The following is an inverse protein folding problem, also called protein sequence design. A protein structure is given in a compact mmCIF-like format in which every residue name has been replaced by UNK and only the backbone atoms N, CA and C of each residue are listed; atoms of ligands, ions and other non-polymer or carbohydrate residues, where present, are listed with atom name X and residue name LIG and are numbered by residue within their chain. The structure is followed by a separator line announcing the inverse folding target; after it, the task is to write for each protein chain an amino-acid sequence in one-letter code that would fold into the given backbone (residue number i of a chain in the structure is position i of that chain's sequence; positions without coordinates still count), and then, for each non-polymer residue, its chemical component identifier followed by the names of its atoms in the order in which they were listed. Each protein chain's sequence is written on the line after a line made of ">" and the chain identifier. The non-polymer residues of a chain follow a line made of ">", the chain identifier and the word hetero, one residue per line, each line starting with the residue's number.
data_IF_244901347051
#
_entry.id   IF_244901347051
#
_cell.length_a   1.000
_cell.length_b   1.000
_cell.length_c   1.000
_cell.angle_alpha   90.00
_cell.angle_beta   90.00
_cell.angle_gamma   90.00
#
_symmetry.space_group_name_H-M   'P 1'
#
loop_
_entity.id
_entity.type
_entity.pdbx_description
1 polymer ?
#
# COMPACT_ATOMS: atom_id res chain seq x y z
N UNK A 1 -1.35 -102.76 -6.63
CA UNK A 1 -2.13 -102.20 -7.76
C UNK A 1 -2.65 -100.69 -7.10
N UNK A 2 -1.87 -99.57 -7.20
CA UNK A 2 -2.08 -98.82 -6.62
C UNK A 2 -3.10 -97.80 -7.79
N UNK A 3 -3.99 -97.27 -6.39
CA UNK A 3 -5.08 -96.83 -6.61
C UNK A 3 -4.81 -95.00 -6.16
N UNK A 4 -5.33 -94.14 -7.72
CA UNK A 4 -4.63 -92.64 -7.29
C UNK A 4 -5.86 -92.35 -7.53
N UNK A 5 -5.44 -91.59 -5.98
CA UNK A 5 -7.06 -90.28 -5.74
C UNK A 5 -6.17 -88.89 -6.56
N UNK A 6 -7.69 -88.10 -7.11
CA UNK A 6 -6.99 -87.25 -8.03
C UNK A 6 -7.58 -86.30 -7.02
N UNK A 7 -6.35 -84.75 -6.84
CA UNK A 7 -6.65 -83.82 -6.30
C UNK A 7 -7.26 -82.68 -7.07
N UNK A 8 -8.42 -81.96 -6.96
CA UNK A 8 -8.80 -81.26 -8.06
C UNK A 8 -8.29 -79.54 -7.02
N UNK A 9 -7.17 -79.32 -7.55
CA UNK A 9 -7.17 -77.86 -7.35
C UNK A 9 -8.31 -77.09 -8.28
N UNK A 10 -9.10 -76.45 -7.38
CA UNK A 10 -10.21 -75.08 -7.64
C UNK A 10 -9.22 -73.86 -7.70
N UNK A 11 -8.42 -73.43 -9.47
CA UNK A 11 -8.02 -72.23 -9.08
C UNK A 11 -8.82 -71.37 -9.55
N UNK A 12 -9.07 -70.49 -8.27
CA UNK A 12 -9.85 -69.17 -8.41
C UNK A 12 -9.10 -68.49 -9.20
N UNK A 13 -9.36 -67.99 -10.51
CA UNK A 13 -9.08 -67.06 -10.97
C UNK A 13 -9.79 -65.98 -10.21
N UNK A 14 -9.06 -64.79 -9.72
CA UNK A 14 -9.64 -63.18 -9.41
C UNK A 14 -9.30 -62.91 -10.91
N UNK A 15 -10.49 -62.54 -11.08
CA UNK A 15 -10.73 -61.39 -12.32
C UNK A 15 -10.80 -59.68 -11.28
N UNK A 16 -9.47 -59.44 -10.77
CA UNK A 16 -9.53 -58.18 -10.44
C UNK A 16 -9.78 -57.50 -11.84
N UNK A 17 -11.34 -56.59 -11.67
CA UNK A 17 -11.79 -55.82 -12.19
C UNK A 17 -10.50 -54.34 -12.35
N UNK A 18 -10.13 -53.73 -12.86
CA UNK A 18 -9.43 -52.54 -13.01
C UNK A 18 -10.50 -51.62 -11.82
N UNK A 19 -10.62 -51.55 -10.70
CA UNK A 19 -10.99 -50.06 -10.65
C UNK A 19 -10.19 -49.04 -11.14
N UNK A 20 -11.60 -48.42 -12.42
CA UNK A 20 -10.92 -47.01 -12.97
C UNK A 20 -10.51 -45.89 -11.67
N UNK A 21 -9.81 -46.05 -10.80
CA UNK A 21 -9.34 -44.76 -10.51
C UNK A 21 -10.02 -43.62 -11.61
N UNK A 22 -11.12 -42.96 -10.99
CA UNK A 22 -11.50 -41.48 -11.92
C UNK A 22 -9.91 -41.13 -11.26
N UNK A 23 -9.75 -40.44 -11.96
CA UNK A 23 -8.20 -39.85 -11.18
C UNK A 23 -9.18 -38.23 -10.76
N UNK A 24 -9.07 -37.84 -9.24
CA UNK A 24 -9.52 -36.78 -8.83
C UNK A 24 -9.46 -35.40 -9.50
N UNK A 25 -10.14 -35.05 -10.49
CA UNK A 25 -9.58 -33.77 -11.63
C UNK A 25 -9.53 -32.95 -10.78
N UNK A 26 -7.90 -32.46 -10.52
CA UNK A 26 -7.36 -31.56 -9.86
C UNK A 26 -8.36 -30.19 -11.32
N UNK A 27 -8.60 -29.39 -10.55
CA UNK A 27 -9.03 -28.30 -11.07
C UNK A 27 -7.74 -27.65 -12.14
N UNK A 28 -7.76 -26.54 -13.02
CA UNK A 28 -7.31 -25.99 -14.36
C UNK A 28 -6.26 -24.70 -13.96
N UNK A 29 -6.24 -24.88 -12.64
CA UNK A 29 -4.94 -23.96 -12.03
C UNK A 29 -4.04 -24.18 -11.31
N UNK A 30 -2.90 -23.71 -10.87
CA UNK A 30 -1.68 -24.36 -10.80
C UNK A 30 -1.86 -24.68 -9.05
N UNK A 31 -1.34 -25.86 -8.68
CA UNK A 31 -1.03 -26.35 -7.37
C UNK A 31 -0.31 -25.73 -6.46
N UNK A 32 -0.62 -25.83 -4.86
CA UNK A 32 0.59 -25.87 -3.78
C UNK A 32 1.63 -26.27 -4.18
N UNK A 33 3.00 -25.15 -3.47
CA UNK A 33 3.94 -25.88 -3.50
C UNK A 33 4.53 -27.00 -3.72
N UNK A 34 5.75 -27.60 -4.49
CA UNK A 34 5.38 -28.50 -4.23
C UNK A 34 4.83 -29.80 -5.07
N UNK A 35 3.90 -29.32 -5.73
CA UNK A 35 2.67 -29.62 -6.95
C UNK A 35 3.93 -29.60 -8.40
N UNK A 36 3.44 -30.42 -9.21
CA UNK A 36 3.68 -30.27 -10.72
C UNK A 36 2.98 -28.77 -11.27
N UNK A 37 3.67 -28.12 -11.73
CA UNK A 37 3.11 -26.52 -12.45
C UNK A 37 2.75 -25.75 -11.27
N UNK A 38 2.96 -25.93 -10.19
CA UNK A 38 3.47 -24.91 -9.36
C UNK A 38 4.16 -23.78 -9.32
N UNK A 39 3.18 -22.57 -9.42
CA UNK A 39 3.85 -21.08 -9.59
C UNK A 39 3.66 -20.39 -8.35
N UNK A 40 3.51 -21.24 -7.10
CA UNK A 40 4.37 -20.53 -5.32
C UNK A 40 5.60 -19.94 -5.62
N UNK A 41 5.56 -18.55 -4.96
CA UNK A 41 7.01 -18.09 -4.56
C UNK A 41 7.37 -18.27 -3.41
N UNK A 42 8.77 -18.61 -2.98
CA UNK A 42 9.15 -19.46 -2.14
C UNK A 42 9.44 -17.99 -1.53
N UNK A 43 9.63 -17.85 -0.18
CA UNK A 43 9.39 -16.28 0.95
C UNK A 43 11.51 -15.74 0.71
N UNK A 44 12.16 -17.02 -0.01
CA UNK A 44 13.44 -16.72 -0.04
C UNK A 44 13.78 -16.42 -1.68
N UNK A 45 13.04 -16.17 -2.26
CA UNK A 45 12.95 -16.47 -3.84
C UNK A 45 13.94 -15.36 -4.29
N UNK A 46 15.17 -15.55 -4.85
CA UNK A 46 15.86 -14.63 -5.43
C UNK A 46 15.55 -13.87 -6.00
N UNK A 47 14.25 -13.48 -6.44
CA UNK A 47 13.77 -12.77 -7.46
C UNK A 47 12.79 -11.78 -6.71
N UNK A 48 12.59 -11.75 -5.42
CA UNK A 48 12.47 -11.02 -4.35
C UNK A 48 13.46 -9.47 -4.43
N UNK A 49 12.71 -8.45 -4.45
CA UNK A 49 13.59 -7.11 -4.56
C UNK A 49 13.24 -6.26 -3.09
N UNK A 50 11.78 -6.27 -2.80
CA UNK A 50 11.42 -5.49 -1.92
C UNK A 50 9.94 -5.85 -0.95
N UNK A 51 9.80 -5.51 -0.03
CA UNK A 51 8.63 -5.71 0.62
C UNK A 51 7.32 -4.68 0.89
N UNK A 52 6.60 -4.87 1.52
CA UNK A 52 5.55 -3.69 2.00
C UNK A 52 6.76 -3.21 3.57
N UNK A 53 6.32 -1.98 3.54
CA UNK A 53 7.15 -1.28 4.10
C UNK A 53 6.11 -0.27 5.29
N UNK A 54 4.87 -0.27 4.91
CA UNK A 54 4.11 0.69 5.70
C UNK A 54 2.52 0.17 5.93
N UNK A 55 1.68 0.39 6.52
CA UNK A 55 0.15 -0.07 6.17
C UNK A 55 -0.76 1.04 6.48
N UNK A 56 -1.50 2.17 4.85
CA UNK A 56 -2.00 2.66 5.03
C UNK A 56 -3.69 2.96 6.02
N UNK A 57 -4.19 2.07 5.87
CA UNK A 57 -5.28 1.47 6.59
C UNK A 57 -5.33 -0.17 7.08
N UNK A 58 -6.11 -0.53 8.46
CA UNK A 58 -6.69 -1.72 8.48
C UNK A 58 -7.91 -1.67 9.29
N UNK A 59 -8.85 -2.47 8.48
CA UNK A 59 -10.49 -2.50 8.78
C UNK A 59 -10.35 -3.49 9.32
N UNK A 60 -10.78 -3.98 10.19
CA UNK A 60 -11.11 -5.44 10.76
C UNK A 60 -12.37 -5.85 11.09
N UNK A 61 -13.06 -6.54 10.22
CA UNK A 61 -14.03 -7.48 10.10
C UNK A 61 -14.63 -8.31 11.12
N UNK A 62 -15.81 -8.40 11.10
CA UNK A 62 -16.57 -9.67 12.38
C UNK A 62 -15.35 -11.01 12.69
N UNK A 63 -15.95 -11.50 14.21
CA UNK A 63 -15.56 -12.62 14.03
C UNK A 63 -16.38 -13.44 13.56
N UNK A 64 -17.16 -12.94 13.54
CA UNK A 64 -18.12 -13.94 12.77
C UNK A 64 -19.32 -13.37 11.79
N UNK A 65 -19.42 -12.99 10.16
CA UNK A 65 -20.64 -12.02 9.96
C UNK A 65 -22.00 -12.32 10.22
N UNK A 66 -22.10 -13.59 10.46
CA UNK A 66 -23.56 -14.31 10.92
C UNK A 66 -23.53 -14.18 12.68
N UNK A 67 -22.65 -13.26 13.11
CA UNK A 67 -23.27 -13.10 14.86
C UNK A 67 -22.05 -12.16 15.49
N UNK A 68 -22.84 -10.75 14.49
CA UNK A 68 -21.98 -9.44 15.05
C UNK A 68 -21.73 -9.29 16.74
N UNK A 69 -22.27 -9.85 17.21
CA UNK A 69 -22.62 -9.85 19.01
C UNK A 69 -20.82 -10.17 20.02
N UNK A 70 -20.20 -11.09 18.86
CA UNK A 70 -18.66 -11.79 18.98
C UNK A 70 -17.94 -10.38 18.94
N UNK A 71 -18.05 -9.52 18.39
CA UNK A 71 -17.35 -8.46 17.87
C UNK A 71 -16.49 -8.51 16.68
N UNK A 72 -15.51 -7.99 16.88
CA UNK A 72 -14.24 -7.96 15.52
C UNK A 72 -13.33 -8.68 15.57
N UNK A 73 -12.53 -9.46 14.85
CA UNK A 73 -11.28 -9.93 15.21
C UNK A 73 -10.23 -9.21 15.51
N UNK A 74 -9.02 -9.68 15.44
CA UNK A 74 -8.36 -8.19 16.64
C UNK A 74 -6.45 -9.06 16.95
N UNK A 75 -6.43 -10.41 16.11
CA UNK A 75 -5.22 -11.09 15.91
C UNK A 75 -4.08 -10.18 15.39
N UNK A 76 -2.92 -10.30 15.91
CA UNK A 76 -1.48 -8.96 15.06
C UNK A 76 -2.47 -7.64 14.95
N UNK A 77 -1.50 -7.04 15.00
CA UNK A 77 -1.34 -5.86 14.05
C UNK A 77 -0.81 -5.65 12.63
N UNK A 78 -1.59 -4.21 12.01
CA UNK A 78 -0.66 -4.19 10.78
C UNK A 78 0.98 -4.06 10.15
N UNK A 79 1.74 -4.23 11.25
CA UNK A 79 3.05 -3.89 11.66
C UNK A 79 3.26 -5.76 10.86
N UNK A 80 3.09 -6.86 11.75
CA UNK A 80 2.91 -7.83 11.26
C UNK A 80 3.40 -8.23 9.68
N UNK A 81 2.52 -7.68 9.10
CA UNK A 81 2.77 -7.73 7.72
C UNK A 81 3.59 -7.08 7.17
N UNK A 82 4.34 -6.28 7.61
CA UNK A 82 5.90 -5.38 6.96
C UNK A 82 7.27 -6.08 7.18
N UNK A 83 8.02 -5.83 5.92
CA UNK A 83 8.85 -6.69 5.90
C UNK A 83 9.02 -7.90 4.87
N UNK A 84 10.40 -9.05 5.13
CA UNK A 84 10.18 -10.16 5.00
C UNK A 84 9.33 -11.05 6.04
N UNK A 85 8.56 -12.01 5.61
CA UNK A 85 8.32 -13.50 6.11
C UNK A 85 9.58 -13.74 7.12
N UNK A 86 9.01 -13.78 8.39
CA UNK A 86 10.03 -14.22 9.34
C UNK A 86 10.51 -15.67 9.55
N UNK A 87 9.51 -16.23 9.40
CA UNK A 87 9.41 -17.97 9.60
C UNK A 87 8.63 -18.64 8.68
N UNK A 88 9.44 -19.80 8.27
CA UNK A 88 8.85 -20.81 7.63
C UNK A 88 8.57 -22.03 8.41
N UNK A 89 8.19 -21.74 9.53
CA UNK A 89 8.04 -22.77 10.75
C UNK A 89 6.99 -22.90 10.60
N UNK A 90 6.41 -24.14 10.88
CA UNK A 90 4.85 -24.37 10.90
C UNK A 90 4.51 -24.51 12.50
N UNK A 91 5.83 -23.91 13.34
CA UNK A 91 5.03 -23.89 14.87
C UNK A 91 5.09 -21.98 15.04
N UNK A 92 5.19 -21.53 14.22
CA UNK A 92 5.28 -19.90 14.35
C UNK A 92 4.81 -19.49 12.98
N UNK A 93 3.31 -19.75 12.97
CA UNK A 93 2.23 -19.05 12.38
C UNK A 93 1.31 -18.28 12.56
N UNK A 94 2.41 -17.29 13.81
CA UNK A 94 1.20 -16.42 14.93
C UNK A 94 1.92 -15.29 14.03
N UNK A 95 2.65 -14.91 13.20
CA UNK A 95 3.32 -13.58 12.39
C UNK A 95 2.62 -13.09 11.98
N UNK A 96 1.02 -12.84 12.18
CA UNK A 96 0.19 -12.62 10.90
C UNK A 96 -0.32 -11.76 11.39
N UNK A 97 -1.36 -10.86 10.52
CA UNK A 97 -2.74 -9.78 10.58
C UNK A 97 -3.61 -10.61 10.25
N UNK A 98 -5.12 -10.77 11.25
CA UNK A 98 -5.77 -11.67 10.61
C UNK A 98 -7.16 -10.87 10.28
N UNK A 99 -7.61 -10.53 9.08
CA UNK A 99 -8.84 -8.97 8.45
C UNK A 99 -9.85 -9.52 8.93
N UNK A 100 -10.39 -10.77 10.03
CA UNK A 100 -11.79 -11.06 10.40
C UNK A 100 -12.82 -11.18 9.00
N UNK A 101 -14.15 -11.36 9.05
CA UNK A 101 -15.01 -12.15 8.33
C UNK A 101 -15.15 -10.19 7.12
N UNK A 102 -14.86 -10.50 6.12
CA UNK A 102 -15.10 -8.90 5.46
C UNK A 102 -13.81 -8.20 5.66
N UNK A 103 -13.14 -8.22 6.50
CA UNK A 103 -12.15 -6.78 6.92
C UNK A 103 -10.85 -6.81 5.45
N UNK A 104 -10.35 -5.82 5.90
CA UNK A 104 -9.10 -5.60 4.75
C UNK A 104 -8.11 -4.68 5.13
N UNK A 105 -6.81 -4.45 4.63
CA UNK A 105 -5.60 -4.02 4.71
C UNK A 105 -5.57 -3.68 3.55
N UNK A 106 -5.12 -2.35 3.96
CA UNK A 106 -3.91 -1.45 2.67
C UNK A 106 -2.07 -1.24 3.12
N UNK A 107 -1.55 -1.98 2.25
CA UNK A 107 -0.09 -1.75 2.05
C UNK A 107 0.45 -0.88 1.33
N UNK A 108 1.85 -0.29 1.69
CA UNK A 108 2.74 0.64 0.99
C UNK A 108 3.90 0.25 0.99
N UNK A 109 4.49 0.86 -0.25
CA UNK A 109 5.76 0.08 -0.57
C UNK A 109 6.69 1.69 -0.45
N UNK A 110 7.95 1.33 0.04
CA UNK A 110 8.96 2.32 -0.08
C UNK A 110 9.17 2.79 -1.38
N UNK A 111 9.21 1.98 -2.75
CA UNK A 111 9.43 2.20 -4.09
C UNK A 111 7.96 1.74 -4.72
N UNK A 112 7.46 2.53 -6.10
CA UNK A 112 5.91 1.65 -6.45
C UNK A 112 6.47 0.55 -6.97
N UNK A 113 5.90 -0.85 -6.92
CA UNK A 113 5.37 -1.53 -7.88
C UNK A 113 4.89 -1.42 -9.21
N UNK A 114 5.88 -1.59 -10.53
CA UNK A 114 5.52 -1.58 -11.62
C UNK A 114 4.98 -2.69 -12.74
N UNK A 115 4.29 -2.92 -13.14
CA UNK A 115 4.41 -4.16 -14.52
C UNK A 115 5.68 -4.78 -15.23
N UNK A 116 5.59 -5.68 -15.02
CA UNK A 116 7.23 -6.57 -15.33
C UNK A 116 7.12 -7.94 -16.13
N UNK A 117 8.24 -8.40 -16.50
CA UNK A 117 8.01 -10.09 -17.15
C UNK A 117 7.62 -11.19 -15.77
N UNK A 118 6.35 -11.37 -16.28
CA UNK A 118 5.72 -12.18 -15.15
C UNK A 118 5.58 -11.51 -13.97
N UNK A 119 5.04 -12.09 -12.73
CA UNK A 119 5.02 -11.73 -11.62
C UNK A 119 5.54 -10.41 -10.96
N UNK A 120 4.82 -9.79 -10.52
CA UNK A 120 5.43 -8.32 -10.06
C UNK A 120 5.33 -8.62 -8.35
N UNK A 121 4.24 -8.79 -7.60
CA UNK A 121 4.26 -8.89 -6.68
C UNK A 121 3.90 -10.59 -6.31
N UNK A 122 3.92 -11.47 -4.72
CA UNK A 122 3.23 -12.08 -3.66
C UNK A 122 3.22 -12.03 -2.23
N UNK A 123 1.49 -12.69 -2.32
CA UNK A 123 1.05 -12.24 -0.70
C UNK A 123 1.37 -13.61 -0.29
N UNK A 124 1.67 -13.45 0.80
CA UNK A 124 2.02 -14.80 1.87
C UNK A 124 0.97 -15.18 2.67
N UNK A 125 0.82 -15.72 3.12
CA UNK A 125 -0.59 -16.23 4.37
C UNK A 125 0.09 -17.29 5.11
N UNK A 126 -0.53 -18.00 6.22
CA UNK A 126 -0.11 -18.92 7.04
C UNK A 126 -0.69 -20.59 6.55
N UNK A 127 -1.36 -20.78 5.57
CA UNK A 127 -2.07 -22.09 5.33
C UNK A 127 -0.67 -23.47 5.55
N UNK A 128 -1.74 -24.11 6.12
CA UNK A 128 -1.15 -25.61 6.62
C UNK A 128 -1.68 -26.66 5.49
N UNK A 129 -1.41 -27.96 5.68
CA UNK A 129 -1.65 -28.95 4.99
C UNK A 129 -1.01 -30.31 6.10
N UNK A 130 -1.73 -30.92 6.25
CA UNK A 130 -1.35 -32.55 6.52
C UNK A 130 -0.50 -33.06 5.48
N UNK A 131 0.85 -33.75 5.79
CA UNK A 131 1.60 -34.19 5.05
C UNK A 131 1.33 -35.07 3.81
N UNK A 132 1.78 -34.79 3.05
CA UNK A 132 1.35 -35.86 1.65
C UNK A 132 -0.44 -35.83 0.78
N UNK A 133 -1.24 -34.36 1.00
CA UNK A 133 -2.42 -34.28 0.94
C UNK A 133 -2.05 -33.04 -0.12
N UNK A 134 -2.89 -33.36 -1.34
CA UNK A 134 -3.19 -32.30 -2.40
C UNK A 134 -4.37 -31.22 -1.85
N UNK A 135 -5.25 -31.37 -0.68
CA UNK A 135 -6.00 -29.81 -0.13
C UNK A 135 -4.95 -29.54 1.24
N UNK A 136 -5.43 -28.09 1.20
CA UNK A 136 -4.96 -27.22 2.08
C UNK A 136 -6.13 -26.75 3.25
N UNK A 137 -5.86 -26.31 4.36
CA UNK A 137 -6.55 -25.40 4.82
C UNK A 137 -6.36 -23.65 4.68
N UNK A 138 -7.04 -23.18 4.18
CA UNK A 138 -6.17 -21.55 3.46
C UNK A 138 -7.34 -20.67 3.85
N UNK A 139 -7.39 -19.62 4.05
CA UNK A 139 -7.68 -18.41 4.05
C UNK A 139 -7.58 -17.35 3.06
N UNK A 140 -8.99 -16.87 2.17
CA UNK A 140 -8.54 -15.94 0.78
C UNK A 140 -8.77 -14.84 1.04
N UNK A 141 -7.93 -14.04 0.16
CA UNK A 141 -8.22 -12.88 0.12
C UNK A 141 -8.13 -12.33 -1.06
N UNK A 142 -9.15 -11.42 -2.01
CA UNK A 142 -9.46 -10.59 -3.03
C UNK A 142 -8.02 -9.59 -2.69
N UNK A 143 -7.60 -9.27 -3.66
CA UNK A 143 -6.14 -8.68 -4.25
C UNK A 143 -6.66 -7.09 -4.74
N UNK A 144 -6.60 -6.06 -4.57
CA UNK A 144 -6.44 -4.76 -5.19
C UNK A 144 -5.01 -3.93 -5.29
N UNK A 145 -4.89 -2.99 -6.27
CA UNK A 145 -4.24 -2.20 -6.41
C UNK A 145 -4.89 -0.86 -6.42
N UNK A 146 -4.43 0.27 -6.11
CA UNK A 146 -3.83 1.61 -6.26
C UNK A 146 -2.75 1.93 -6.83
N UNK A 147 -2.96 3.32 -7.60
CA UNK A 147 -1.34 4.01 -7.92
C UNK A 147 -1.63 5.52 -6.96
N UNK A 148 -3.20 5.44 -6.40
CA UNK A 148 -2.91 7.22 -5.83
C UNK A 148 -3.22 7.35 -4.06
N UNK A 149 -3.59 5.60 -3.41
CA UNK A 149 -4.11 4.86 -2.06
C UNK A 149 -5.83 5.06 -2.38
N UNK A 150 -6.61 5.89 -3.36
CA UNK A 150 -7.53 6.60 -3.19
C UNK A 150 -8.74 5.44 -4.50
N UNK A 151 -8.22 5.04 -5.62
CA UNK A 151 -8.99 4.46 -6.80
C UNK A 151 -8.23 3.45 -6.44
N UNK A 152 -9.12 1.65 -6.03
CA UNK A 152 -8.66 0.57 -6.00
C UNK A 152 -9.10 -0.61 -7.68
N UNK A 153 -8.59 -1.22 -7.74
CA UNK A 153 -8.36 -2.06 -9.19
C UNK A 153 -8.30 -3.76 -8.54
N UNK A 154 -9.44 -4.20 -8.61
CA UNK A 154 -9.14 -5.72 -8.44
C UNK A 154 -9.38 -6.49 -9.33
N UNK A 155 -7.90 -7.74 -8.70
CA UNK A 155 -7.43 -8.83 -9.97
C UNK A 155 -8.97 -9.58 -10.21
N UNK A 156 -9.00 -10.06 -11.26
CA UNK A 156 -10.05 -10.70 -11.57
C UNK A 156 -9.87 -12.57 -11.28
N UNK A 157 -10.53 -12.64 -9.80
CA UNK A 157 -10.27 -13.52 -8.94
C UNK A 157 -11.44 -14.45 -9.55
N UNK A 158 -11.13 -15.97 -9.98
CA UNK A 158 -12.10 -17.20 -9.72
C UNK A 158 -11.99 -18.07 -9.25
N UNK A 159 -13.16 -18.98 -8.65
CA UNK A 159 -13.05 -20.14 -7.87
C UNK A 159 -14.14 -21.24 -8.82
N UNK A 160 -13.53 -22.13 -8.41
CA UNK A 160 -14.30 -23.30 -8.67
C UNK A 160 -14.43 -24.13 -7.28
N UNK A 161 -14.33 -23.93 -6.20
CA UNK A 161 -14.80 -24.93 -4.82
C UNK A 161 -16.19 -25.09 -5.30
N UNK A 162 -16.80 -26.24 -4.70
CA UNK A 162 -17.42 -26.80 -4.75
C UNK A 162 -18.76 -26.13 -3.67
N UNK A 163 -19.59 -25.60 -4.25
CA UNK A 163 -20.85 -24.76 -3.68
C UNK A 163 -22.44 -25.64 -3.20
N UNK A 164 -22.63 -27.05 -3.11
CA UNK A 164 -23.50 -27.77 -2.81
C UNK A 164 -23.28 -28.35 -0.90
N UNK A 165 -21.68 -27.88 -0.76
CA UNK A 165 -21.62 -28.24 0.40
C UNK A 165 -20.82 -27.21 1.18
N UNK A 166 -21.43 -26.57 2.16
CA UNK A 166 -20.60 -25.50 3.08
C UNK A 166 -18.76 -26.26 3.44
N UNK A 167 -17.89 -25.68 3.18
CA UNK A 167 -16.66 -25.66 3.84
C UNK A 167 -16.44 -25.41 4.83
N UNK A 168 -16.42 -26.75 5.93
CA UNK A 168 -16.52 -26.79 7.51
C UNK A 168 -15.46 -25.49 8.00
N UNK A 169 -15.27 -25.09 9.03
CA UNK A 169 -14.17 -24.49 9.79
C UNK A 169 -12.67 -24.56 9.66
N UNK A 170 -12.78 -26.38 9.54
CA UNK A 170 -11.14 -26.75 9.40
C UNK A 170 -11.43 -27.83 8.29
N UNK A 171 -11.79 -27.33 7.19
CA UNK A 171 -12.15 -28.50 6.18
C UNK A 171 -10.93 -27.93 5.37
N UNK A 172 -10.74 -28.99 4.17
CA UNK A 172 -9.59 -28.23 3.10
C UNK A 172 -9.90 -28.02 1.58
N UNK A 173 -9.42 -27.23 1.18
CA UNK A 173 -9.66 -26.80 -0.06
C UNK A 173 -8.57 -27.33 -1.21
N UNK A 174 -9.20 -27.29 -2.41
CA UNK A 174 -7.93 -28.01 -3.39
C UNK A 174 -7.48 -26.68 -3.97
N UNK A 175 -6.47 -26.17 -4.10
CA UNK A 175 -5.62 -25.08 -4.43
C UNK A 175 -6.07 -24.90 -5.93
N UNK A 176 -5.87 -26.16 -6.43
CA UNK A 176 -5.89 -25.96 -8.21
C UNK A 176 -7.43 -25.20 -8.65
N UNK A 177 -8.37 -25.09 -7.91
CA UNK A 177 -9.69 -24.58 -8.22
C UNK A 177 -9.63 -23.21 -7.63
N UNK A 178 -8.78 -22.58 -7.12
CA UNK A 178 -8.25 -21.14 -7.07
C UNK A 178 -8.13 -20.12 -8.29
N UNK A 179 -7.88 -18.97 -8.10
CA UNK A 179 -6.99 -18.50 -9.53
C UNK A 179 -7.55 -16.66 -8.83
N UNK A 180 -6.29 -16.13 -8.74
CA UNK A 180 -6.11 -14.30 -8.36
C UNK A 180 -7.04 -14.40 -7.00
N UNK A 181 -6.72 -15.34 -6.25
CA UNK A 181 -7.09 -15.25 -4.47
C UNK A 181 -5.96 -15.16 -4.18
N UNK A 182 -5.32 -14.45 -2.74
CA UNK A 182 -4.28 -14.93 -2.24
C UNK A 182 -4.20 -15.75 -1.65
N UNK A 183 -4.02 -16.55 -0.56
CA UNK A 183 -3.64 -17.30 0.27
C UNK A 183 -3.79 -19.12 -0.16
N UNK A 184 -3.19 -18.51 -1.62
CA UNK A 184 -3.52 -20.38 -2.02
C UNK A 184 -2.49 -21.06 -1.65
N UNK A 185 -1.04 -21.00 -0.76
CA UNK A 185 -0.02 -21.60 -0.66
C UNK A 185 0.41 -21.72 0.79
N UNK A 186 1.09 -22.47 1.23
CA UNK A 186 1.32 -23.12 2.74
C UNK A 186 2.04 -21.73 2.91
N UNK A 187 2.21 -21.79 4.43
CA UNK A 187 3.22 -20.81 5.16
C UNK A 187 4.72 -20.79 4.61
N UNK A 188 5.18 -19.66 4.20
CA UNK A 188 6.34 -19.45 3.88
C UNK A 188 6.83 -19.67 2.22
N UNK A 189 5.14 -19.72 1.49
CA UNK A 189 4.92 -19.26 0.03
C UNK A 189 3.74 -18.60 -0.02
N UNK A 190 4.18 -17.53 -1.35
CA UNK A 190 3.47 -16.63 -1.61
C UNK A 190 2.56 -16.79 -2.87
N UNK A 191 1.33 -16.66 -2.88
CA UNK A 191 0.69 -16.32 -4.24
C UNK A 191 1.34 -15.37 -5.28
N UNK A 192 1.79 -15.65 -6.25
CA UNK A 192 2.30 -14.40 -7.08
C UNK A 192 1.08 -13.67 -8.34
N UNK A 193 1.15 -13.09 -7.76
CA UNK A 193 0.17 -11.60 -8.68
C UNK A 193 0.90 -10.43 -10.01
N UNK A 194 0.30 -10.83 -11.14
CA UNK A 194 1.20 -10.34 -12.48
C UNK A 194 0.39 -9.15 -12.74
N UNK A 195 0.25 -7.82 -12.63
CA UNK A 195 -0.44 -6.70 -13.32
C UNK A 195 -0.41 -6.50 -14.21
N UNK A 196 0.25 -7.54 -15.36
CA UNK A 196 -0.23 -7.39 -16.51
C UNK A 196 -2.19 -8.29 -16.55
N UNK A 197 -2.40 -8.64 -16.00
CA UNK A 197 -3.88 -9.12 -15.65
C UNK A 197 -4.93 -7.91 -15.41
N UNK A 198 -4.34 -6.79 -15.38
CA UNK A 198 -4.95 -5.49 -14.95
C UNK A 198 -5.08 -4.78 -16.30
N UNK A 199 -4.06 -5.06 -17.34
CA UNK A 199 -3.65 -4.43 -18.24
C UNK A 199 -5.07 -4.02 -19.24
N UNK A 200 -6.18 -4.34 -18.86
CA UNK A 200 -7.53 -4.02 -19.74
C UNK A 200 -7.94 -3.05 -18.90
N UNK A 201 -7.91 -3.04 -17.76
CA UNK A 201 -8.78 -2.29 -16.53
C UNK A 201 -7.77 -0.75 -17.00
N UNK A 202 -6.65 -0.78 -17.12
CA UNK A 202 -5.60 0.24 -16.83
C UNK A 202 -5.68 1.24 -18.14
N UNK A 203 -5.97 0.34 -19.39
CA UNK A 203 -6.36 1.33 -20.69
C UNK A 203 -7.61 1.46 -20.87
N UNK A 204 -8.66 1.30 -19.97
CA UNK A 204 -10.16 1.78 -19.41
C UNK A 204 -10.12 2.86 -18.58
N UNK A 205 -9.31 2.99 -17.13
CA UNK A 205 -9.35 4.01 -17.14
C UNK A 205 -7.82 4.38 -16.29
N UNK A 206 -7.58 5.58 -16.65
CA UNK A 206 -6.04 6.51 -16.40
C UNK A 206 -5.82 6.49 -14.90
N UNK A 207 -7.17 6.52 -13.79
CA UNK A 207 -6.62 6.54 -12.48
C UNK A 207 -5.25 5.20 -12.48
N UNK A 208 -5.46 4.04 -13.13
CA UNK A 208 -4.59 2.84 -13.04
C UNK A 208 -3.69 2.96 -13.73
N UNK A 209 -2.06 3.63 -13.21
CA UNK A 209 -1.15 3.39 -13.81
C UNK A 209 -0.23 2.23 -13.40
N UNK A 210 -0.13 1.26 -14.25
CA UNK A 210 0.60 -0.50 -13.62
C UNK A 210 1.77 -0.29 -13.58
N UNK A 211 2.75 1.84 -13.98
CA UNK A 211 4.00 1.36 -13.74
C UNK A 211 4.01 2.04 -12.60
N UNK A 212 3.07 2.46 -11.97
CA UNK A 212 3.69 2.94 -10.72
C UNK A 212 2.16 2.52 -9.58
N UNK A 213 2.43 1.62 -9.21
CA UNK A 213 1.28 0.88 -8.21
C UNK A 213 1.90 1.17 -6.63
N UNK A 214 1.13 1.99 -6.13
CA UNK A 214 1.61 2.54 -4.76
C UNK A 214 1.26 1.85 -3.55
N UNK A 215 0.33 1.24 -3.83
CA UNK A 215 -0.68 0.44 -2.63
C UNK A 215 -1.15 -0.87 -2.96
N UNK A 216 -1.54 -2.04 -2.29
CA UNK A 216 -1.81 -3.32 -2.19
C UNK A 216 -2.80 -3.35 -1.31
N UNK A 217 -4.18 -3.49 -1.71
CA UNK A 217 -5.00 -4.13 -0.98
C UNK A 217 -5.67 -5.68 -0.82
N UNK A 218 -5.69 -5.85 0.74
CA UNK A 218 -6.10 -7.38 0.36
C UNK A 218 -7.20 -7.08 1.29
N UNK A 219 -8.65 -7.95 0.83
CA UNK A 219 -9.82 -7.98 1.21
C UNK A 219 -9.93 -9.55 1.80
N UNK A 220 -10.35 -9.54 3.01
CA UNK A 220 -11.14 -10.84 2.79
C UNK A 220 -12.14 -11.63 2.32
N UNK A 221 -12.09 -12.86 2.11
CA UNK A 221 -12.84 -13.49 1.44
C UNK A 221 -13.55 -14.14 2.20
N UNK A 222 -15.09 -13.84 2.78
CA UNK A 222 -15.91 -14.49 3.86
C UNK A 222 -16.81 -15.78 2.45
N UNK A 223 -15.97 -16.97 2.94
CA UNK A 223 -16.08 -18.12 2.31
C UNK A 223 -17.89 -18.98 2.45
N UNK A 224 -18.19 -18.38 2.74
CA UNK A 224 -19.86 -18.81 3.15
C UNK A 224 -20.78 -18.76 1.64
N UNK A 225 -21.22 -19.78 1.46
CA UNK A 225 -22.22 -20.52 0.46
C UNK A 225 -23.55 -19.71 0.88
N UNK A 226 -23.86 -19.43 2.03
CA UNK A 226 -24.96 -18.37 2.24
C UNK A 226 -25.07 -17.04 1.56
N UNK A 227 -26.25 -16.91 0.54
CA UNK A 227 -26.38 -15.87 -0.04
C UNK A 227 -26.04 -14.35 0.62
N UNK A 228 -26.92 -14.10 1.79
CA UNK A 228 -26.17 -12.64 2.64
C UNK A 228 -25.13 -12.62 2.72
N UNK A 229 -24.27 -13.84 2.93
CA UNK A 229 -23.03 -13.75 3.36
C UNK A 229 -21.91 -13.89 2.59
N UNK A 230 -22.64 -14.92 1.06
CA UNK A 230 -21.45 -15.08 0.37
C UNK A 230 -20.76 -13.58 -0.61
N UNK A 231 -19.27 -13.94 -0.98
CA UNK A 231 -18.38 -13.40 -1.82
C UNK A 231 -18.62 -14.01 -3.25
N UNK A 232 -18.54 -13.23 -4.32
CA UNK A 232 -18.59 -13.58 -5.49
C UNK A 232 -17.12 -13.57 -6.33
N UNK A 233 -16.93 -14.28 -7.19
CA UNK A 233 -15.37 -14.42 -8.38
C UNK A 233 -16.26 -13.02 -8.91
N UNK A 234 -15.10 -13.33 -10.44
CA UNK A 234 -15.02 -12.28 -11.16
C UNK A 234 -16.01 -12.66 -12.18
N UNK A 235 -16.45 -13.91 -12.01
CA UNK A 235 -17.76 -14.39 -13.60
C UNK A 235 -19.08 -14.36 -12.52
N UNK A 236 -19.31 -14.21 -11.02
CA UNK A 236 -20.09 -14.06 -10.53
C UNK A 236 -20.38 -15.50 -9.80
N UNK A 237 -19.31 -16.55 -9.78
CA UNK A 237 -19.52 -17.90 -8.88
C UNK A 237 -19.63 -17.31 -7.04
N UNK A 238 -20.10 -17.83 -6.47
CA UNK A 238 -19.36 -18.20 -4.97
C UNK A 238 -18.36 -18.77 -4.63
N UNK A 239 -17.53 -17.96 -4.38
CA UNK A 239 -16.44 -18.33 -3.37
C UNK A 239 -16.94 -19.52 -1.93
N UNK A 240 -16.69 -20.50 -2.32
CA UNK A 240 -16.53 -21.22 -0.87
C UNK A 240 -15.28 -21.52 -0.15
N UNK A 241 -15.58 -21.27 0.78
CA UNK A 241 -14.17 -21.88 2.08
C UNK A 241 -14.57 -21.80 3.21
N UNK A 242 -13.31 -22.21 4.20
CA UNK A 242 -13.69 -22.91 5.58
C UNK A 242 -14.35 -21.09 6.24
N UNK A 243 -15.91 -21.92 6.63
CA UNK A 243 -16.75 -20.68 7.28
C UNK A 243 -17.77 -21.47 7.84
N UNK A 244 -18.15 -20.92 8.88
CA UNK A 244 -17.79 -19.78 10.26
C UNK A 244 -15.90 -20.28 10.27
N UNK A 245 -15.53 -18.95 10.82
CA UNK A 245 -14.19 -19.58 11.76
C UNK A 245 -14.30 -18.09 12.93
N UNK A 246 -15.40 -18.60 13.25
CA UNK A 246 -15.48 -17.60 14.64
C UNK A 246 -14.49 -17.46 15.94
N UNK A 247 -12.93 -17.33 15.15
CA UNK A 247 -11.70 -17.02 16.00
C UNK A 247 -11.63 -15.54 16.12
N UNK A 248 -10.51 -15.21 16.86
CA UNK A 248 -9.84 -13.53 17.13
C UNK A 248 -8.75 -13.43 15.86
N UNK A 249 -8.33 -14.90 15.00
CA UNK A 249 -7.96 -14.95 14.50
C UNK A 249 -8.62 -15.05 12.68
N UNK A 250 -10.11 -15.04 12.55
CA UNK A 250 -10.43 -15.83 11.64
C UNK A 250 -10.46 -14.78 10.97
N UNK A 251 -10.34 -15.09 9.21
CA UNK A 251 -10.51 -14.40 8.04
C UNK A 251 -8.92 -14.25 7.62
N UNK A 252 -8.54 -13.39 6.65
CA UNK A 252 -7.42 -13.99 5.59
C UNK A 252 -6.11 -13.72 6.84
N UNK A 253 -5.08 -14.51 6.95
CA UNK A 253 -4.07 -14.32 7.85
C UNK A 253 -3.01 -13.56 7.50
N UNK A 254 -2.80 -12.27 7.05
CA UNK A 254 -1.75 -11.84 6.34
C UNK A 254 -0.61 -11.64 6.87
N UNK A 255 0.51 -11.99 5.87
CA UNK A 255 2.08 -12.41 6.63
C UNK A 255 3.02 -11.58 6.43
N UNK A 256 3.08 -11.35 4.76
CA UNK A 256 3.91 -10.19 4.01
C UNK A 256 3.37 -10.21 2.74
N UNK A 257 3.61 -9.16 2.08
CA UNK A 257 3.69 -9.63 0.30
C UNK A 257 5.25 -8.34 -0.12
N UNK A 258 5.67 -9.48 -0.74
CA UNK A 258 6.78 -9.43 -1.37
C UNK A 258 6.45 -8.80 -2.87
N UNK A 259 7.72 -7.98 -3.34
CA UNK A 259 7.48 -7.61 -4.71
C UNK A 259 9.13 -7.84 -5.49
N UNK A 260 8.82 -8.11 -6.71
CA UNK A 260 10.06 -8.46 -7.79
C UNK A 260 10.17 -7.41 -8.56
N UNK A 261 9.13 -6.56 -9.47
CA UNK A 261 9.54 -5.41 -9.86
C UNK A 261 8.70 -3.84 -9.04
N UNK A 262 10.17 -3.47 -8.89
CA UNK A 262 9.81 -1.94 -8.30
C UNK A 262 10.00 -1.05 -9.83
N UNK A 263 9.41 -0.23 -9.22
CA UNK A 263 9.61 1.04 -10.70
C UNK A 263 11.01 1.97 -9.57
N UNK A 264 11.38 3.09 -10.37
CA UNK A 264 12.23 4.04 -9.60
C UNK A 264 10.90 4.65 -8.91
N UNK A 265 11.31 5.69 -7.47
CA UNK A 265 10.67 6.93 -7.25
C UNK A 265 9.91 7.65 -8.14
N UNK A 266 9.07 8.56 -7.80
CA UNK A 266 8.47 9.22 -8.82
C UNK A 266 9.82 10.65 -8.54
N UNK A 267 9.81 11.10 -9.23
CA UNK A 267 10.88 12.26 -9.67
C UNK A 267 10.18 13.20 -8.99
N UNK A 268 11.68 13.52 -7.80
CA UNK A 268 10.62 14.86 -6.65
C UNK A 268 10.24 15.96 -7.42
N UNK A 269 9.26 16.72 -6.53
CA UNK A 269 8.37 17.93 -6.86
C UNK A 269 8.66 19.22 -6.50
N UNK A 270 8.59 20.40 -6.91
CA UNK A 270 8.46 21.40 -5.67
C UNK A 270 9.89 21.91 -5.23
N UNK A 271 9.67 21.79 -3.91
CA UNK A 271 10.54 22.06 -2.64
C UNK A 271 11.61 20.94 -2.91
N UNK A 272 11.22 19.67 -2.68
CA UNK A 272 11.81 18.25 -2.76
C UNK A 272 12.61 18.39 -4.17
N UNK A 273 12.33 18.11 -4.77
CA UNK A 273 12.94 18.75 -6.14
C UNK A 273 14.16 19.85 -6.37
N UNK A 274 14.29 21.06 -5.71
CA UNK A 274 14.64 22.07 -6.22
C UNK A 274 16.17 21.67 -4.72
N UNK A 275 15.90 21.04 -3.55
CA UNK A 275 16.87 20.58 -2.96
C UNK A 275 17.82 19.20 -3.72
N UNK A 276 17.18 18.41 -4.34
CA UNK A 276 17.92 17.87 -5.53
C UNK A 276 18.99 18.50 -6.62
N UNK A 277 17.94 19.91 -7.05
CA UNK A 277 18.93 20.50 -7.93
C UNK A 277 20.03 21.32 -7.46
N UNK A 278 19.97 21.43 -6.14
CA UNK A 278 21.00 22.46 -5.75
C UNK A 278 22.31 21.97 -4.43
N UNK A 279 21.63 20.45 -4.13
CA UNK A 279 22.51 20.01 -3.57
C UNK A 279 23.25 18.54 -4.16
N UNK A 280 24.39 17.95 -3.67
CA UNK A 280 24.72 16.73 -4.19
C UNK A 280 24.36 15.94 -3.22
N UNK A 281 24.69 14.33 -3.78
CA UNK A 281 24.18 13.71 -2.95
C UNK A 281 24.63 13.65 -1.79
N UNK A 282 26.05 14.00 -1.51
CA UNK A 282 27.15 14.09 0.17
C UNK A 282 26.07 15.45 0.61
N UNK A 283 25.77 16.36 0.19
CA UNK A 283 24.82 17.12 1.05
C UNK A 283 23.59 16.71 1.74
N UNK A 284 22.72 16.48 0.61
CA UNK A 284 21.60 15.88 0.85
C UNK A 284 21.62 15.00 1.80
N UNK A 285 22.58 14.05 2.48
CA UNK A 285 22.71 13.22 3.82
C UNK A 285 23.10 13.98 4.94
N UNK A 286 23.28 15.25 4.64
CA UNK A 286 23.92 15.86 5.64
C UNK A 286 23.10 17.28 6.35
N UNK A 287 21.99 16.93 7.49
CA UNK A 287 20.85 17.70 7.80
C UNK A 287 21.35 19.57 7.87
N UNK A 288 22.40 19.67 8.54
CA UNK A 288 22.99 20.38 8.47
C UNK A 288 23.16 21.49 7.28
N UNK A 289 22.95 20.99 6.07
CA UNK A 289 22.93 21.25 4.62
C UNK A 289 21.29 21.83 4.48
N UNK A 290 20.43 20.83 4.24
CA UNK A 290 18.76 20.71 3.69
C UNK A 290 17.54 20.76 4.76
N UNK A 291 18.43 21.12 6.23
CA UNK A 291 17.23 21.63 7.06
C UNK A 291 16.42 22.93 6.61
N UNK A 292 15.30 22.80 6.95
CA UNK A 292 14.44 24.35 6.64
C UNK A 292 14.78 25.02 6.88
N UNK A 293 15.02 25.33 8.23
CA UNK A 293 15.80 26.40 8.95
C UNK A 293 17.99 26.81 8.78
N UNK A 294 17.93 25.67 7.51
CA UNK A 294 19.45 25.73 7.27
C UNK A 294 19.87 26.77 6.07
N UNK A 295 20.89 27.42 6.10
CA UNK A 295 21.16 28.72 5.76
C UNK A 295 22.80 28.22 5.09
N UNK A 296 23.32 27.80 4.45
CA UNK A 296 24.55 26.53 3.92
C UNK A 296 25.39 27.73 3.07
N UNK A 297 24.94 28.78 2.66
CA UNK A 297 26.11 30.03 2.40
C UNK A 297 25.93 31.05 3.21
N UNK A 298 25.47 31.52 4.26
CA UNK A 298 25.37 32.05 5.74
C UNK A 298 24.63 33.41 4.71
N UNK A 299 24.30 33.47 4.07
CA UNK A 299 23.86 34.73 3.56
C UNK A 299 22.17 35.32 4.48
N UNK A 300 22.11 34.92 5.47
CA UNK A 300 20.70 34.91 6.26
C UNK A 300 19.28 34.50 5.76
N UNK A 301 19.66 33.78 4.69
CA UNK A 301 18.05 33.04 4.00
C UNK A 301 18.10 31.46 4.29
N UNK A 302 17.19 31.07 5.12
CA UNK A 302 16.79 29.95 5.20
C UNK A 302 16.99 28.94 3.97
N UNK A 303 16.97 27.81 3.45
CA UNK A 303 16.24 26.65 2.26
C UNK A 303 14.62 27.00 1.89
N UNK A 304 14.22 26.86 3.23
CA UNK A 304 12.84 27.29 2.78
C UNK A 304 12.35 28.44 2.49
N UNK A 305 12.88 29.22 2.75
CA UNK A 305 12.75 30.98 2.73
C UNK A 305 13.36 31.43 1.01
N UNK A 306 14.63 30.58 0.76
CA UNK A 306 15.59 29.84 -0.26
C UNK A 306 14.45 30.00 -1.91
N UNK A 307 14.00 28.60 -1.89
CA UNK A 307 12.84 28.22 -2.46
C UNK A 307 11.91 29.46 -2.84
N UNK A 308 10.92 29.51 -1.66
CA UNK A 308 9.86 30.43 -1.59
C UNK A 308 10.01 31.55 -2.61
N UNK A 309 11.54 31.95 -2.85
CA UNK A 309 11.61 33.78 -2.89
C UNK A 309 12.47 33.37 -4.42
N UNK A 310 12.45 32.43 -4.88
CA UNK A 310 13.17 31.73 -5.82
C UNK A 310 15.30 32.31 -5.73
N UNK A 311 15.65 32.26 -4.95
CA UNK A 311 16.71 32.25 -4.47
C UNK A 311 17.66 31.16 -4.49
N UNK A 312 18.85 30.69 -4.02
CA UNK A 312 19.88 29.73 -4.40
C UNK A 312 20.68 29.27 -2.97
N UNK A 313 20.38 28.14 -2.38
CA UNK A 313 20.77 27.82 -0.94
C UNK A 313 22.12 27.69 -0.59
N UNK A 314 22.98 28.01 -1.88
CA UNK A 314 24.54 27.45 -2.23
C UNK A 314 25.17 28.96 -2.42
N UNK A 315 24.76 30.15 -2.70
CA UNK A 315 25.16 31.15 -3.43
C UNK A 315 24.74 32.57 -2.30
N UNK A 316 25.19 32.99 -1.77
CA UNK A 316 24.72 34.29 -1.36
C UNK A 316 24.12 35.32 -2.21
N UNK A 317 22.68 35.35 -2.31
CA UNK A 317 21.99 36.20 -2.91
C UNK A 317 20.71 36.52 -2.23
N UNK A 318 20.57 36.62 -0.75
CA UNK A 318 19.85 37.03 -0.27
C UNK A 318 19.01 38.75 -0.72
N UNK A 319 19.94 39.62 -1.41
CA UNK A 319 19.19 40.49 -1.72
C UNK A 319 18.02 40.38 -3.09
N UNK A 320 18.62 39.33 -3.35
CA UNK A 320 17.60 39.07 -5.07
C UNK A 320 15.96 38.82 -4.45
N UNK A 321 15.03 39.24 -4.78
CA UNK A 321 13.73 39.29 -4.06
C UNK A 321 13.18 39.64 -3.12
N UNK A 322 14.49 40.10 -2.03
CA UNK A 322 14.14 40.82 -1.05
C UNK A 322 12.76 40.95 -0.88
N UNK A 323 12.24 40.44 0.31
CA UNK A 323 10.94 41.69 1.08
C UNK A 323 11.09 42.87 1.41
N UNK A 324 10.37 43.69 0.73
CA UNK A 324 10.51 44.71 1.35
C UNK A 324 9.60 45.76 1.98
N UNK A 325 9.99 46.39 2.83
CA UNK A 325 9.20 47.92 4.08
C UNK A 325 8.90 48.95 3.29
N UNK A 326 7.47 49.27 3.21
CA UNK A 326 7.14 50.56 2.79
C UNK A 326 6.41 51.02 3.55
N UNK A 327 6.61 52.30 4.14
CA UNK A 327 5.35 53.10 4.41
C UNK A 327 4.64 54.32 3.57
N UNK A 328 3.29 53.63 3.27
CA UNK A 328 2.36 54.44 2.38
C UNK A 328 1.33 54.54 2.91
N UNK A 329 0.25 55.71 2.75
CA UNK A 329 -0.83 56.02 3.39
C UNK A 329 -1.17 55.76 4.85
N UNK A 330 0.06 55.88 5.84
CA UNK A 330 0.57 56.26 7.15
C UNK A 330 0.33 54.68 7.33
N UNK A 331 0.66 53.67 6.90
CA UNK A 331 0.36 52.23 6.99
C UNK A 331 1.82 51.55 6.96
N UNK A 332 2.17 50.54 7.20
CA UNK A 332 3.47 49.46 7.24
C UNK A 332 3.06 48.66 6.20
N UNK A 333 4.02 48.53 5.44
CA UNK A 333 3.71 47.65 3.85
C UNK A 333 4.66 46.78 4.05
N UNK A 334 4.77 45.20 3.64
CA UNK A 334 5.49 44.08 3.66
C UNK A 334 5.18 43.89 1.81
N UNK A 335 6.18 43.59 1.36
CA UNK A 335 6.06 43.47 -0.73
C UNK A 335 6.97 42.48 -0.46
N UNK A 336 7.00 41.10 -1.15
CA UNK A 336 7.63 40.35 -1.96
C UNK A 336 6.86 39.45 -2.90
N UNK A 337 7.79 39.09 -3.64
CA UNK A 337 7.50 38.01 -4.95
C UNK A 337 7.74 36.62 -4.58
N UNK A 338 5.84 36.14 -5.33
CA UNK A 338 5.97 35.07 -5.03
C UNK A 338 6.54 34.09 -6.43
N UNK A 339 7.24 33.78 -6.85
CA UNK A 339 7.55 33.02 -7.83
C UNK A 339 6.55 32.12 -8.41
N UNK A 340 6.35 31.72 -9.80
CA UNK A 340 5.32 30.82 -10.75
C UNK A 340 6.16 29.00 -9.90
N UNK A 341 4.93 28.43 -9.82
CA UNK A 341 5.51 26.96 -9.25
C UNK A 341 5.99 26.82 -7.60
N UNK A 342 5.16 27.89 -6.45
CA UNK A 342 5.28 27.47 -5.89
C UNK A 342 4.00 27.63 -4.61
N UNK A 343 3.26 26.48 -5.21
CA UNK A 343 1.74 26.16 -4.95
C UNK A 343 1.47 25.08 -4.04
N UNK A 344 3.00 24.77 -3.61
CA UNK A 344 3.58 23.89 -2.88
C UNK A 344 3.72 24.50 -1.22
N UNK A 345 3.71 25.46 -0.90
CA UNK A 345 4.24 26.39 0.15
C UNK A 345 2.48 27.06 0.39
N UNK A 346 2.65 27.46 1.79
CA UNK A 346 2.03 28.25 2.55
C UNK A 346 2.80 29.72 2.77
N UNK A 347 2.47 30.96 2.76
CA UNK A 347 2.54 32.09 2.68
C UNK A 347 1.45 32.95 3.46
N UNK A 348 2.39 33.25 4.66
CA UNK A 348 1.61 34.23 5.40
C UNK A 348 2.37 35.40 5.28
N UNK A 349 1.52 37.00 6.25
CA UNK A 349 2.50 37.61 6.59
C UNK A 349 1.81 38.26 8.42
N UNK A 350 3.15 38.07 9.04
CA UNK A 350 2.55 38.09 10.15
C UNK A 350 2.97 39.67 10.54
N UNK A 351 2.01 40.35 11.52
CA UNK A 351 2.35 41.55 12.24
C UNK A 351 2.50 41.46 13.88
N UNK A 352 3.41 42.05 14.29
CA UNK A 352 3.80 41.83 15.99
C UNK A 352 4.10 43.96 16.06
N UNK A 353 3.50 43.99 17.35
CA UNK A 353 4.04 45.04 18.29
C UNK A 353 5.31 44.97 19.21
N UNK A 354 5.78 43.87 18.96
CA UNK A 354 6.99 43.41 20.27
C UNK A 354 8.11 42.85 19.56
N UNK A 355 7.46 42.11 18.74
CA UNK A 355 8.81 40.92 18.30
C UNK A 355 8.80 39.11 18.76
N UNK A 356 7.84 39.43 20.15
CA UNK A 356 7.60 38.06 20.77
C UNK A 356 6.06 37.09 19.97
N UNK A 357 4.74 38.05 20.38
CA UNK A 357 3.72 37.77 20.05
C UNK A 357 3.05 38.12 18.67
N UNK A 358 2.85 37.09 17.73
CA UNK A 358 2.51 37.45 16.25
C UNK A 358 1.52 36.99 15.47
N UNK A 359 0.48 37.97 15.02
CA UNK A 359 -0.50 37.93 14.13
C UNK A 359 -0.64 37.80 13.14
N UNK A 360 -1.57 36.89 12.72
CA UNK A 360 -1.79 36.48 10.48
C UNK A 360 -3.21 36.80 10.29
N UNK A 361 -4.29 37.40 11.60
CA UNK A 361 -5.25 37.42 10.71
C UNK A 361 -6.03 38.43 9.86
N UNK A 362 -6.67 38.78 9.26
CA UNK A 362 -7.44 40.03 8.48
C UNK A 362 -7.46 41.43 9.76
N UNK A 363 -7.43 40.97 10.99
CA UNK A 363 -7.26 41.79 11.72
C UNK A 363 -6.20 42.80 12.02
N UNK A 364 -5.27 42.53 11.95
CA UNK A 364 -3.97 42.76 12.14
C UNK A 364 -3.32 42.94 10.62
N UNK A 365 -3.56 42.58 9.66
CA UNK A 365 -2.94 42.33 8.16
C UNK A 365 -3.53 42.22 6.96
N UNK A 366 -3.90 43.10 5.84
CA UNK A 366 -4.51 42.59 5.04
C UNK A 366 -3.84 42.89 3.92
N UNK A 367 -3.50 41.60 3.16
CA UNK A 367 -3.10 40.92 1.82
C UNK A 367 -3.73 41.27 0.76
N UNK A 368 -2.86 42.49 -0.09
CA UNK A 368 -3.73 42.83 -1.49
C UNK A 368 -3.79 41.79 -2.59
N UNK A 369 -4.60 42.22 -3.25
CA UNK A 369 -4.58 41.20 -4.70
C UNK A 369 -3.36 40.97 -5.35
N UNK A 370 -2.48 39.81 -5.94
CA UNK A 370 -1.29 39.59 -6.02
C UNK A 370 -1.86 40.41 -7.75
N UNK A 371 -0.98 41.06 -8.00
CA UNK A 371 -0.36 41.63 -9.11
C UNK A 371 1.19 41.34 -9.70
N UNK A 372 1.18 40.82 -11.40
CA UNK A 372 1.98 39.95 -12.17
C UNK A 372 3.71 40.84 -11.79
N UNK A 373 4.45 39.91 -11.04
CA UNK A 373 5.93 40.76 -11.17
C UNK A 373 6.78 40.83 -12.51
N UNK A 374 7.48 41.32 -12.34
CA UNK A 374 8.46 41.36 -13.38
C UNK A 374 9.77 40.41 -13.26
N UNK A 375 9.72 39.47 -14.68
CA UNK A 375 9.96 38.10 -14.46
C UNK A 375 9.38 36.91 -14.22
N UNK A 376 8.10 37.15 -13.92
CA UNK A 376 7.32 35.72 -13.50
C UNK A 376 6.73 35.90 -11.99
N UNK A 377 5.74 34.87 -12.10
CA UNK A 377 5.23 35.41 -10.45
C UNK A 377 4.41 35.94 -10.43
N UNK A 378 4.04 36.51 -8.80
CA UNK A 378 3.13 37.32 -8.23
C UNK A 378 4.03 38.66 -7.41
N UNK A 379 4.51 39.29 -7.15
CA UNK A 379 3.98 40.73 -6.38
C UNK A 379 3.52 40.93 -5.48
N UNK A 380 3.14 40.46 -3.99
CA UNK A 380 2.43 40.08 -3.19
C UNK A 380 2.64 41.50 -1.80
N UNK A 381 1.74 42.30 -1.94
CA UNK A 381 1.86 43.57 -1.11
C UNK A 381 0.84 43.20 0.96
N UNK A 382 1.45 43.44 1.30
CA UNK A 382 0.62 42.98 2.92
C UNK A 382 0.72 44.47 3.20
N UNK A 383 -0.34 44.84 4.00
CA UNK A 383 -0.38 45.82 5.03
C UNK A 383 -0.94 45.53 6.33
N UNK A 384 -0.11 46.28 7.28
CA UNK A 384 -0.47 46.87 8.36
C UNK A 384 -2.03 47.10 8.68
N UNK A 385 -3.39 46.88 9.74
CA UNK A 385 -4.22 46.95 9.51
C UNK A 385 -3.94 48.86 10.74
N UNK A 386 -3.49 48.81 11.56
CA UNK A 386 -3.35 49.66 12.42
C UNK A 386 -2.59 50.73 11.58
N UNK A 387 -2.57 52.00 12.08
CA UNK A 387 -1.67 52.92 11.32
C UNK A 387 -0.27 53.03 12.00
N UNK A 388 0.63 53.16 10.93
CA UNK A 388 2.68 53.67 11.58
C UNK A 388 2.44 54.50 12.95
N UNK A 389 3.01 54.35 14.14
CA UNK A 389 3.80 54.64 14.72
C UNK A 389 2.14 54.65 15.98
N UNK A 390 0.83 53.50 15.72
CA UNK A 390 -0.32 53.36 16.48
C UNK A 390 -0.23 51.67 16.61
N UNK A 391 0.42 51.08 17.27
CA UNK A 391 1.16 51.51 18.73
C UNK A 391 2.62 51.44 17.77
N UNK A 392 3.54 52.11 19.05
CA UNK A 392 4.32 52.65 18.83
C UNK A 392 5.25 51.95 17.99
N UNK A 393 5.75 50.70 18.12
CA UNK A 393 6.35 49.89 17.55
C UNK A 393 5.55 48.74 16.51
N UNK A 394 5.93 48.56 15.59
CA UNK A 394 5.39 47.51 14.63
C UNK A 394 6.41 46.85 13.42
N UNK A 395 6.13 45.76 13.26
CA UNK A 395 6.87 45.30 12.85
C UNK A 395 5.95 44.07 11.60
N UNK A 396 6.36 43.68 10.98
CA UNK A 396 5.68 42.63 9.40
C UNK A 396 7.26 41.55 9.42
N UNK A 397 6.60 40.72 8.70
CA UNK A 397 7.35 39.37 8.90
C UNK A 397 6.95 38.68 7.78
N UNK A 398 7.89 37.71 6.95
CA UNK A 398 7.08 37.05 6.28
C UNK A 398 7.65 35.94 6.44
N UNK A 399 6.30 34.89 6.40
CA UNK A 399 6.24 33.50 7.39
C UNK A 399 6.02 32.65 6.04
N UNK A 400 6.98 31.75 6.24
CA UNK A 400 6.36 30.00 4.81
C UNK A 400 6.39 28.87 5.73
N UNK A 401 5.84 28.40 5.18
CA UNK A 401 5.68 26.73 5.84
C UNK A 401 5.02 25.76 4.85
N UNK A 402 5.96 24.47 4.87
CA UNK A 402 4.73 23.14 3.73
C UNK A 402 3.31 23.45 4.05
N UNK A 403 2.53 23.04 3.10
CA UNK A 403 1.34 23.34 3.01
C UNK A 403 0.47 22.43 4.84
#
# INVERSE_FOLDING_TARGET
>A
MKSALATSLLVLSAVASPLLQTPALAGPYPGMAGTEGSDAVAMNDAAIVAWATGAAELVRGPINLSNLAQGYAFFGTAANALGPVLSANPADVFDTVSLGDGGSITLTFAQPIRDGEGWDFAVFENGFSYAGESLAFLELAFVEVSSNGVDFFRFPAVSLTPTDTQVGTFEWIDPTDLYNLAGKHLQGWGTPFDLAALATAATADPRLDLATITHVRLVDVVGSIQPTYARLDSLGNVINGPWPTPFNTGGFDLDAVAVRHVAAPPAPTGYAAWKTENFTAEQLAVPAFIADDADPDGDGRANLLEYALGTTPTTADADLNAPALSLTDGHLRLTYVRPDGRDDLAYAVDWSSDLATWYSSTEYVITDAPIAAEGGGALITARAVAPFGVPARQFLRLHVSPP
#
